data_IF_419788615844
#
_entry.id   IF_419788615844
#
_cell.length_a   1.000
_cell.length_b   1.000
_cell.length_c   1.000
_cell.angle_alpha   90.00
_cell.angle_beta   90.00
_cell.angle_gamma   90.00
#
_symmetry.space_group_name_H-M   'P 1'
#
loop_
_entity.id
_entity.type
_entity.pdbx_description
1 polymer ?
#
# COMPACT_ATOMS: atom_id res chain seq x y z
N UNK A 1 24.26 6.10 56.46
CA UNK A 1 23.47 6.82 56.07
C UNK A 1 24.01 8.16 54.82
N UNK A 2 23.40 7.51 53.59
CA UNK A 2 22.28 8.16 53.09
C UNK A 2 23.40 9.25 52.73
N UNK A 3 22.64 9.48 51.08
CA UNK A 3 21.67 8.95 50.18
C UNK A 3 22.00 9.37 48.57
N UNK A 4 21.18 7.99 48.12
CA UNK A 4 21.78 7.79 46.75
C UNK A 4 20.99 8.95 45.88
N UNK A 5 21.66 9.58 45.30
CA UNK A 5 21.58 10.29 43.74
C UNK A 5 20.56 9.28 43.17
N UNK A 6 19.33 9.61 43.51
CA UNK A 6 18.15 9.19 42.60
C UNK A 6 18.05 9.81 40.85
N UNK A 7 18.83 9.64 39.84
CA UNK A 7 18.69 9.90 38.54
C UNK A 7 16.95 9.77 38.20
N UNK A 8 16.32 11.08 38.07
CA UNK A 8 15.09 10.55 37.63
C UNK A 8 14.87 9.97 36.22
N UNK A 9 13.41 9.33 35.50
CA UNK A 9 13.31 8.91 34.53
C UNK A 9 12.94 10.33 33.67
N UNK A 10 14.26 10.59 32.76
CA UNK A 10 14.09 11.59 31.41
C UNK A 10 12.73 11.89 31.43
N UNK A 11 11.89 13.20 31.63
CA UNK A 11 11.07 13.72 30.92
C UNK A 11 10.62 13.31 29.50
N UNK A 12 9.50 12.71 29.57
CA UNK A 12 9.21 12.20 27.42
C UNK A 12 9.34 13.36 26.99
N UNK A 13 10.46 13.89 26.26
CA UNK A 13 10.28 14.81 25.17
C UNK A 13 9.34 14.49 23.90
N UNK A 14 8.35 15.33 23.69
CA UNK A 14 7.36 15.26 22.82
C UNK A 14 8.10 14.60 21.28
N UNK A 15 7.21 13.72 20.99
CA UNK A 15 7.71 12.71 20.02
C UNK A 15 7.34 13.46 18.59
N UNK A 16 8.72 13.71 17.74
CA UNK A 16 8.60 14.26 15.98
C UNK A 16 7.22 13.43 15.88
N UNK A 17 6.65 14.49 15.33
CA UNK A 17 5.28 13.70 14.15
C UNK A 17 5.69 12.68 13.26
N UNK A 18 4.97 11.94 13.10
CA UNK A 18 5.68 10.20 11.67
C UNK A 18 5.26 11.35 10.47
N UNK A 19 6.13 11.17 9.74
CA UNK A 19 6.03 11.98 8.31
C UNK A 19 6.91 10.63 7.37
N UNK A 20 6.03 11.04 6.00
CA UNK A 20 7.16 10.27 4.91
C UNK A 20 8.35 10.68 4.92
N UNK A 21 9.63 10.10 4.14
CA UNK A 21 11.06 10.27 3.77
C UNK A 21 11.06 10.54 2.83
N UNK A 22 11.78 12.29 2.84
CA UNK A 22 11.34 12.59 1.27
C UNK A 22 12.50 12.30 -0.02
N UNK A 23 13.09 11.35 0.49
CA UNK A 23 13.92 11.02 -0.57
C UNK A 23 13.92 9.57 -0.83
N UNK A 24 13.91 8.68 -0.07
CA UNK A 24 13.74 7.30 -0.40
C UNK A 24 12.06 7.05 -0.98
N UNK A 25 11.80 7.26 -1.55
CA UNK A 25 10.59 6.87 -2.30
C UNK A 25 10.11 5.84 -3.34
N UNK A 26 9.16 5.58 -3.84
CA UNK A 26 8.96 4.97 -5.20
C UNK A 26 9.12 6.04 -6.21
N UNK A 27 9.45 5.90 -7.73
CA UNK A 27 9.59 6.89 -8.07
C UNK A 27 8.04 7.78 -8.82
N UNK A 28 7.19 6.76 -8.83
CA UNK A 28 5.65 7.15 -8.65
C UNK A 28 4.93 7.97 -7.56
N UNK A 29 5.62 8.12 -6.55
CA UNK A 29 5.02 8.85 -5.31
C UNK A 29 5.38 10.40 -5.27
N UNK A 30 4.38 11.59 -4.95
CA UNK A 30 4.33 12.70 -4.53
C UNK A 30 3.70 12.38 -3.71
N UNK A 31 4.99 13.44 -2.64
CA UNK A 31 4.53 13.78 -1.33
C UNK A 31 4.07 15.17 -1.51
N UNK A 32 3.35 15.56 -0.07
CA UNK A 32 2.94 17.13 -0.42
C UNK A 32 3.85 17.84 0.56
N UNK A 33 3.92 19.33 0.64
CA UNK A 33 4.32 19.80 1.01
C UNK A 33 5.15 19.81 2.90
N UNK A 34 4.34 19.38 3.28
CA UNK A 34 4.10 18.60 4.90
C UNK A 34 4.67 17.32 5.02
N UNK A 35 4.84 16.30 3.87
CA UNK A 35 5.69 14.83 3.70
C UNK A 35 4.60 14.42 4.63
N UNK A 36 3.59 14.68 5.28
CA UNK A 36 2.35 14.07 5.74
C UNK A 36 1.50 13.27 5.00
N UNK A 37 1.60 13.55 3.58
CA UNK A 37 0.64 12.83 2.59
C UNK A 37 1.30 12.35 1.25
N UNK A 38 1.42 10.92 1.31
CA UNK A 38 1.66 10.42 -0.33
C UNK A 38 0.69 10.28 -1.16
N UNK A 39 1.16 10.24 -2.47
CA UNK A 39 -0.22 9.78 -3.52
C UNK A 39 0.75 9.20 -4.80
N UNK A 40 0.36 8.32 -5.39
CA UNK A 40 0.44 7.35 -6.56
C UNK A 40 0.31 8.53 -7.69
N UNK A 41 1.20 8.64 -8.49
CA UNK A 41 1.42 9.84 -9.66
C UNK A 41 0.39 9.10 -11.46
N UNK A 42 0.82 7.51 -11.45
CA UNK A 42 0.01 7.09 -12.58
C UNK A 42 1.03 5.51 -12.18
N UNK A 43 0.51 4.65 -12.84
CA UNK A 43 0.34 3.01 -12.59
C UNK A 43 -0.17 1.99 -11.47
N UNK A 44 0.56 1.37 -11.10
CA UNK A 44 0.04 0.92 -10.04
C UNK A 44 1.45 0.40 -9.06
N UNK A 45 2.38 0.56 -9.81
CA UNK A 45 3.73 0.17 -8.79
C UNK A 45 4.70 1.40 -8.42
N UNK A 46 5.48 1.06 -8.10
CA UNK A 46 6.97 2.20 -7.30
C UNK A 46 6.07 2.62 -6.39
N UNK A 47 5.05 2.31 -5.71
CA UNK A 47 4.67 3.25 -4.70
C UNK A 47 4.88 3.15 -3.37
N UNK A 48 6.26 2.97 -3.05
CA UNK A 48 6.86 2.40 -1.81
C UNK A 48 7.10 3.70 -1.04
N UNK A 49 6.93 3.77 0.25
CA UNK A 49 7.45 4.92 0.74
C UNK A 49 8.11 4.52 2.52
N UNK A 50 8.70 5.18 3.23
CA UNK A 50 9.34 5.37 4.19
C UNK A 50 8.73 5.99 4.97
N UNK A 51 8.72 5.64 6.62
CA UNK A 51 8.96 6.40 7.85
C UNK A 51 10.32 7.27 7.81
N UNK A 52 10.30 8.94 7.54
CA UNK A 52 11.58 9.84 8.17
C UNK A 52 12.00 9.17 8.99
N UNK A 53 11.91 8.84 10.31
CA UNK A 53 11.85 8.59 11.34
C UNK A 53 11.87 6.86 12.14
N UNK A 54 13.01 6.02 13.02
CA UNK A 54 12.42 5.02 12.85
C UNK A 54 11.29 5.27 14.28
N UNK A 55 10.40 4.35 13.96
CA UNK A 55 9.63 3.82 14.95
C UNK A 55 9.41 2.73 16.17
N UNK A 56 9.57 3.02 17.46
CA UNK A 56 9.32 2.27 18.49
C UNK A 56 8.40 1.20 18.48
N UNK A 57 8.66 -0.30 19.08
CA UNK A 57 8.54 -1.01 19.49
C UNK A 57 6.75 -0.43 19.99
N UNK A 58 5.46 -1.13 19.63
CA UNK A 58 4.33 -1.02 20.41
C UNK A 58 3.70 0.70 19.89
N UNK A 59 4.50 1.56 19.26
CA UNK A 59 4.44 2.51 18.39
C UNK A 59 3.25 2.63 17.38
N UNK A 60 1.81 2.75 17.42
CA UNK A 60 1.11 2.84 16.41
C UNK A 60 1.28 4.08 15.29
N UNK A 61 1.66 3.02 13.86
CA UNK A 61 1.37 4.00 12.76
C UNK A 61 0.46 4.27 12.57
N UNK A 62 -0.01 5.41 12.45
CA UNK A 62 -1.67 5.92 11.89
C UNK A 62 -1.72 6.69 10.68
N UNK A 63 -2.77 5.77 9.96
CA UNK A 63 -2.76 5.72 8.53
C UNK A 63 -3.93 6.45 7.73
N UNK A 64 -4.29 7.11 7.21
CA UNK A 64 -6.00 8.11 6.87
C UNK A 64 -5.49 7.71 5.26
N UNK A 65 -6.89 6.15 4.82
CA UNK A 65 -6.75 6.30 3.54
C UNK A 65 -6.98 6.74 2.55
N UNK A 66 -6.81 7.94 2.16
CA UNK A 66 -7.91 9.25 1.39
C UNK A 66 -8.06 8.97 0.29
N UNK A 67 -7.82 8.41 -1.13
CA UNK A 67 -8.09 7.93 -2.15
C UNK A 67 -8.24 7.00 -2.76
N UNK A 68 -8.93 6.01 -3.80
CA UNK A 68 -9.12 4.81 -3.95
C UNK A 68 -9.55 4.87 -5.71
N UNK A 69 -8.67 3.61 -6.18
CA UNK A 69 -8.67 3.77 -7.44
C UNK A 69 -9.23 2.73 -7.95
N UNK A 70 -10.90 2.32 -8.57
CA UNK A 70 -11.42 1.05 -9.10
C UNK A 70 -10.68 0.13 -9.98
N UNK A 71 -9.90 1.07 -10.61
CA UNK A 71 -9.29 0.12 -12.17
C UNK A 71 -8.10 -1.02 -11.58
N UNK A 72 -8.21 -0.69 -10.89
CA UNK A 72 -7.04 -1.53 -10.41
C UNK A 72 -7.13 -2.54 -8.95
N UNK A 73 -6.79 -3.66 -8.74
CA UNK A 73 -6.75 -4.86 -8.01
C UNK A 73 -5.24 -4.99 -6.97
N UNK A 74 -5.66 -5.38 -5.36
CA UNK A 74 -5.03 -5.40 -4.94
C UNK A 74 -4.96 -4.21 -3.64
N UNK A 75 -4.46 -4.29 -2.53
CA UNK A 75 -4.64 -3.44 -1.04
C UNK A 75 -3.20 -2.64 -1.09
N UNK A 76 -3.10 -1.78 -0.50
CA UNK A 76 -2.06 -1.28 0.53
C UNK A 76 -1.68 -2.37 1.59
N UNK A 77 -0.18 -2.03 1.39
CA UNK A 77 0.87 -3.01 2.47
C UNK A 77 1.65 -2.06 3.14
N UNK A 78 1.40 -2.69 4.36
CA UNK A 78 2.21 -1.81 5.59
C UNK A 78 2.86 -2.80 5.76
N UNK A 79 4.38 -2.57 6.66
CA UNK A 79 4.77 -3.07 7.61
C UNK A 79 6.34 -2.41 8.23
N UNK A 80 7.27 -2.93 8.75
CA UNK A 80 8.63 -2.53 8.75
C UNK A 80 9.82 -3.04 8.31
N UNK A 81 10.78 -2.38 7.85
CA UNK A 81 12.08 -2.42 7.79
C UNK A 81 13.24 -2.06 8.36
N UNK A 82 14.49 -2.59 8.60
CA UNK A 82 15.88 -2.05 9.44
C UNK A 82 16.38 -1.39 7.62
N UNK A 83 15.82 -1.32 6.73
CA UNK A 83 16.84 -0.50 6.09
C UNK A 83 16.46 0.93 6.37
N UNK A 84 18.05 1.56 6.58
CA UNK A 84 17.88 3.13 7.06
C UNK A 84 17.74 3.90 5.55
N UNK A 85 16.29 4.93 5.71
CA UNK A 85 15.88 5.59 4.34
C UNK A 85 16.59 6.52 4.20
N UNK A 86 17.67 6.96 4.82
CA UNK A 86 18.34 7.78 4.84
C UNK A 86 19.82 7.44 3.56
N UNK A 87 19.91 6.12 4.05
CA UNK A 87 21.10 5.36 2.81
C UNK A 87 20.55 4.65 1.86
N UNK A 88 18.89 4.75 1.65
CA UNK A 88 18.72 4.44 0.59
C UNK A 88 18.35 4.71 -1.23
N UNK A 89 18.60 4.82 -1.55
CA UNK A 89 18.70 5.48 -3.21
C UNK A 89 17.10 5.13 -3.96
N UNK A 90 16.48 6.03 -4.33
CA UNK A 90 15.31 5.84 -5.05
C UNK A 90 15.33 4.85 -5.89
N UNK A 91 16.34 4.61 -6.90
CA UNK A 91 17.01 4.57 -8.12
C UNK A 91 17.08 2.84 -7.56
N UNK A 92 17.17 2.38 -6.15
CA UNK A 92 17.56 1.32 -6.10
C UNK A 92 15.92 0.55 -5.29
N UNK A 93 15.18 0.81 -5.09
CA UNK A 93 13.67 0.79 -4.70
C UNK A 93 13.39 -0.44 -6.09
N UNK A 94 12.82 -1.58 -5.36
CA UNK A 94 12.28 -2.22 -6.38
C UNK A 94 10.76 -2.23 -6.49
N UNK A 95 9.86 -2.21 -7.74
CA UNK A 95 8.76 -1.79 -7.85
C UNK A 95 7.46 -2.19 -6.88
N UNK A 96 7.88 -3.21 -5.94
CA UNK A 96 6.56 -3.93 -5.14
C UNK A 96 7.44 -4.29 -3.54
N UNK A 97 6.72 -3.66 -2.40
CA UNK A 97 7.35 -4.41 -0.91
C UNK A 97 7.04 -6.10 -1.23
N UNK A 98 6.14 -6.38 -1.60
CA UNK A 98 5.76 -7.54 -1.28
C UNK A 98 5.86 -7.90 -2.94
N UNK A 99 6.82 -9.13 -3.36
CA UNK A 99 7.92 -9.58 -2.85
C UNK A 99 8.67 -9.42 -2.14
N UNK A 100 9.12 -8.37 -3.27
CA UNK A 100 10.24 -7.54 -3.90
C UNK A 100 11.09 -7.38 -2.59
N UNK A 101 10.82 -5.84 -1.85
CA UNK A 101 11.59 -5.66 -0.89
C UNK A 101 11.53 -6.70 0.23
N UNK A 102 10.96 -7.49 0.57
CA UNK A 102 10.49 -8.86 1.59
C UNK A 102 11.43 -9.65 1.25
N UNK A 103 11.43 -10.02 -0.14
CA UNK A 103 12.57 -11.20 0.12
C UNK A 103 14.46 -10.75 -0.08
N UNK A 104 14.05 -9.29 -0.57
CA UNK A 104 15.56 -8.93 -0.52
C UNK A 104 16.46 -8.31 0.23
N UNK A 105 15.73 -8.03 1.87
CA UNK A 105 15.67 -7.41 2.61
C UNK A 105 15.53 -7.50 3.97
N UNK A 106 15.61 -6.54 5.17
CA UNK A 106 15.33 -7.42 6.19
C UNK A 106 14.19 -6.37 6.50
N UNK A 107 13.27 -6.90 5.68
CA UNK A 107 11.93 -5.95 5.05
C UNK A 107 10.80 -6.87 5.54
N UNK A 108 9.58 -6.77 6.58
CA UNK A 108 8.50 -7.45 6.64
C UNK A 108 7.36 -6.85 6.88
N UNK A 109 6.78 -7.16 5.89
CA UNK A 109 5.31 -6.44 4.87
C UNK A 109 4.45 -7.24 4.73
N UNK A 110 2.98 -6.95 4.81
CA UNK A 110 2.05 -7.69 4.08
C UNK A 110 0.89 -6.62 3.50
N UNK A 111 0.31 -7.69 2.72
CA UNK A 111 -1.09 -7.14 2.78
C UNK A 111 -2.11 -6.87 3.43
N UNK A 112 -3.14 -5.65 3.17
CA UNK A 112 -4.16 -5.48 4.07
C UNK A 112 -5.07 -6.57 3.60
N UNK A 113 -5.97 -6.74 4.54
CA UNK A 113 -6.97 -7.70 4.07
C UNK A 113 -7.80 -6.99 3.27
N UNK A 114 -8.77 -7.77 2.20
CA UNK A 114 -9.70 -6.95 1.46
C UNK A 114 -10.54 -6.13 2.08
N UNK A 115 -11.04 -4.96 1.79
CA UNK A 115 -12.15 -3.97 2.41
C UNK A 115 -11.70 -3.17 3.49
N UNK A 116 -9.99 -3.71 3.97
CA UNK A 116 -9.97 -2.92 5.02
C UNK A 116 -9.04 -1.76 4.78
N UNK A 117 -8.75 -0.92 3.40
CA UNK A 117 -8.34 -0.12 3.16
C UNK A 117 -9.03 1.04 2.34
N UNK A 118 -10.38 1.31 2.51
CA UNK A 118 -11.36 1.94 1.58
C UNK A 118 -11.11 3.42 1.90
N UNK A 119 -11.46 4.21 0.80
CA UNK A 119 -11.18 5.85 1.14
C UNK A 119 -11.94 6.06 2.35
N UNK A 120 -11.32 6.96 3.53
CA UNK A 120 -11.54 7.46 4.71
C UNK A 120 -11.23 6.60 5.86
N UNK A 121 -10.36 5.18 5.62
CA UNK A 121 -10.09 4.21 6.46
C UNK A 121 -9.25 4.89 7.60
N UNK A 122 -8.81 4.44 9.11
CA UNK A 122 -7.97 4.38 9.81
C UNK A 122 -7.60 3.67 9.12
N UNK A 123 -6.36 3.31 9.67
CA UNK A 123 -5.58 2.00 9.18
C UNK A 123 -4.14 2.11 10.38
N UNK A 124 -4.21 1.06 11.49
CA UNK A 124 -3.12 1.39 12.68
C UNK A 124 -2.73 -0.02 12.74
N UNK A 125 -1.34 0.20 12.62
CA UNK A 125 -0.17 -1.60 12.44
C UNK A 125 0.76 -0.79 13.50
N UNK A 126 1.01 -2.04 13.83
CA UNK A 126 2.48 -1.91 14.77
C UNK A 126 2.95 -3.03 15.32
N UNK A 127 4.25 -3.12 15.97
CA UNK A 127 5.40 -4.25 15.89
C UNK A 127 4.99 -4.41 17.53
N UNK A 128 4.79 -5.62 18.31
CA UNK A 128 5.07 -5.70 19.53
C UNK A 128 6.58 -6.02 19.57
N UNK A 129 6.84 -6.54 21.23
CA UNK A 129 7.80 -6.45 21.58
C UNK A 129 8.66 -8.04 21.35
N UNK A 130 7.73 -8.60 20.95
CA UNK A 130 7.70 -10.02 20.28
C UNK A 130 8.14 -10.49 19.06
N UNK A 131 7.96 -9.05 18.04
CA UNK A 131 8.01 -9.13 16.61
C UNK A 131 6.98 -9.71 15.71
N UNK A 132 6.00 -9.60 16.58
CA UNK A 132 4.66 -9.62 15.88
C UNK A 132 3.77 -8.22 15.32
N UNK A 133 3.81 -8.37 13.64
CA UNK A 133 3.32 -6.83 13.24
C UNK A 133 1.84 -7.33 13.04
N UNK A 134 1.19 -6.45 13.45
CA UNK A 134 -0.43 -6.13 13.39
C UNK A 134 -1.33 -5.03 13.08
N UNK A 135 -1.92 -5.25 12.20
CA UNK A 135 -2.73 -4.21 12.15
C UNK A 135 -4.06 -4.07 12.31
N UNK A 136 -4.74 -3.09 12.25
CA UNK A 136 -6.23 -2.87 12.56
C UNK A 136 -7.11 -1.71 11.45
N UNK A 137 -7.94 -1.85 11.19
CA UNK A 137 -8.88 -1.37 10.87
C UNK A 137 -10.04 -0.62 11.16
N UNK A 138 -9.77 1.12 11.43
CA UNK A 138 -11.17 1.57 12.14
C UNK A 138 -11.58 0.96 13.32
N UNK A 139 -12.93 1.09 13.86
CA UNK A 139 -12.53 0.47 14.85
C UNK A 139 -12.93 -1.20 15.25
N UNK A 140 -12.27 -1.92 13.87
CA UNK A 140 -12.77 -3.25 13.37
C UNK A 140 -11.74 -4.00 14.78
N UNK A 141 -11.73 -5.66 14.54
CA UNK A 141 -10.66 -6.27 15.60
C UNK A 141 -9.78 -5.81 14.55
N UNK A 142 -8.54 -6.58 15.50
CA UNK A 142 -7.00 -5.95 15.03
C UNK A 142 -6.89 -7.89 14.40
N UNK A 143 -5.72 -7.57 13.61
CA UNK A 143 -5.11 -9.24 12.74
C UNK A 143 -3.53 -9.10 12.80
N UNK A 144 -3.40 -10.28 12.63
CA UNK A 144 -2.16 -10.47 12.55
C UNK A 144 -1.76 -10.54 11.07
N UNK A 145 -0.63 -9.93 11.03
CA UNK A 145 0.45 -9.48 9.49
C UNK A 145 1.53 -10.78 9.61
N UNK A 146 2.21 -10.87 10.61
CA UNK A 146 3.58 -11.63 10.65
C UNK A 146 3.85 -11.71 11.81
N UNK A 147 4.88 -12.60 12.41
CA UNK A 147 5.48 -12.63 13.05
C UNK A 147 6.96 -12.93 13.89
N UNK A 148 7.79 -12.52 12.72
CA UNK A 148 8.71 -12.84 12.28
C UNK A 148 9.83 -11.54 12.13
N UNK A 149 9.07 -10.31 12.64
CA UNK A 149 10.02 -9.24 12.45
C UNK A 149 11.10 -9.40 13.61
N UNK A 150 12.23 -9.03 13.03
CA UNK A 150 13.60 -8.91 13.99
C UNK A 150 13.47 -7.91 14.77
N UNK A 151 13.60 -8.32 15.80
CA UNK A 151 13.76 -6.99 17.12
C UNK A 151 15.34 -7.03 17.06
N UNK A 152 15.32 -5.74 17.87
CA UNK A 152 16.98 -5.20 18.52
C UNK A 152 17.67 -4.21 17.68
N UNK A 153 17.48 -4.08 16.75
CA UNK A 153 17.51 -2.61 15.72
C UNK A 153 16.25 -1.80 15.56
N UNK A 154 17.10 -0.45 15.11
CA UNK A 154 15.83 0.33 14.47
C UNK A 154 15.13 -0.21 13.15
N UNK A 155 13.97 0.21 13.85
CA UNK A 155 12.84 -0.17 12.30
C UNK A 155 12.02 0.96 11.85
N UNK A 156 11.99 1.21 10.81
CA UNK A 156 11.20 2.41 9.74
C UNK A 156 9.89 1.64 9.35
N UNK A 157 8.99 2.54 9.53
CA UNK A 157 7.49 2.13 8.89
C UNK A 157 7.85 1.72 7.07
N UNK A 158 7.23 0.72 6.84
CA UNK A 158 7.49 1.06 5.02
C UNK A 158 5.74 0.95 4.64
N UNK A 159 5.73 1.35 3.71
CA UNK A 159 3.95 1.10 3.07
C UNK A 159 4.21 1.19 1.46
N UNK A 160 3.49 0.22 1.17
CA UNK A 160 3.27 0.40 -0.83
C UNK A 160 1.44 1.28 -1.18
N UNK A 161 2.14 2.19 -1.78
CA UNK A 161 1.00 3.22 -2.20
C UNK A 161 0.47 1.98 -3.20
N UNK A 162 -0.16 1.54 -3.31
CA UNK A 162 -0.31 -0.24 -4.65
C UNK A 162 -2.07 -0.35 -4.51
N UNK A 163 -1.87 -0.68 -5.98
CA UNK A 163 -3.31 -1.11 -6.55
C UNK A 163 -4.64 -0.16 -6.53
N UNK A 164 -5.59 -0.75 -5.69
CA UNK A 164 -6.51 0.19 -5.37
C UNK A 164 -6.23 1.75 -4.59
N UNK A 165 -5.10 1.67 -3.71
CA UNK A 165 -5.11 2.80 -2.80
C UNK A 165 -4.24 3.89 -3.85
N UNK A 166 -4.64 4.95 -3.79
CA UNK A 166 -4.04 5.80 -4.20
C UNK A 166 -3.55 7.32 -3.58
N UNK A 167 -4.20 7.30 -2.50
CA UNK A 167 -3.61 8.56 -1.38
C UNK A 167 -3.33 8.18 0.01
N UNK A 168 -2.67 7.98 0.38
CA UNK A 168 -2.10 7.82 1.90
C UNK A 168 -2.09 9.36 2.75
N UNK A 169 -2.32 9.32 4.21
CA UNK A 169 -1.95 10.14 4.99
C UNK A 169 -1.58 9.72 6.37
N UNK A 170 -0.27 10.02 6.47
CA UNK A 170 0.18 9.89 7.89
C UNK A 170 -0.32 10.83 8.86
N UNK A 171 -0.53 10.10 10.04
CA UNK A 171 -1.38 11.00 11.19
C UNK A 171 -0.88 10.88 12.69
N UNK A 172 -0.50 11.96 13.03
CA UNK A 172 -0.10 12.26 14.26
C UNK A 172 -0.78 11.83 14.98
N UNK A 173 -0.48 10.72 15.85
CA UNK A 173 -1.20 9.99 17.35
C UNK A 173 -1.42 11.13 18.36
N UNK A 174 -0.69 11.75 18.72
CA UNK A 174 -0.35 13.22 19.28
C UNK A 174 -1.15 14.59 19.00
N UNK A 175 -1.70 14.35 18.07
CA UNK A 175 -2.08 15.52 17.70
C UNK A 175 -3.54 15.80 17.89
N UNK A 176 -4.19 16.27 18.96
CA UNK A 176 -5.72 16.26 19.41
C UNK A 176 -6.65 16.05 17.83
N UNK A 177 -7.37 15.62 18.09
CA UNK A 177 -8.26 15.89 16.52
C UNK A 177 -8.60 16.35 16.63
N UNK A 178 -8.49 17.56 15.14
CA UNK A 178 -8.61 18.11 14.39
C UNK A 178 -10.02 17.64 13.44
N UNK A 179 -11.34 17.99 13.62
CA UNK A 179 -12.39 17.86 12.78
C UNK A 179 -11.93 18.29 10.95
N UNK A 180 -11.66 17.39 10.28
CA UNK A 180 -11.29 17.56 8.76
C UNK A 180 -11.21 18.63 8.37
N UNK A 181 -10.46 19.97 8.28
CA UNK A 181 -10.93 20.92 6.93
C UNK A 181 -11.45 20.35 6.21
N UNK A 182 -13.02 21.00 5.87
CA UNK A 182 -13.82 20.88 5.28
C UNK A 182 -13.11 20.40 3.56
N UNK A 183 -13.78 19.31 3.07
CA UNK A 183 -13.28 19.00 1.75
C UNK A 183 -14.50 20.38 0.82
N UNK A 184 -13.67 20.97 0.44
CA UNK A 184 -14.33 22.21 -0.43
C UNK A 184 -14.28 21.74 -1.95
N UNK A 185 -15.77 21.06 -2.02
CA UNK A 185 -16.19 20.99 -3.59
C UNK A 185 -16.51 22.26 -4.62
N UNK A 186 -17.21 22.66 -5.52
CA UNK A 186 -17.72 21.46 -6.54
C UNK A 186 -16.91 21.43 -7.72
N UNK A 187 -16.54 20.50 -8.69
CA UNK A 187 -16.52 20.61 -9.77
C UNK A 187 -17.50 19.16 -10.30
N UNK A 188 -18.55 20.30 -11.00
CA UNK A 188 -19.96 19.65 -12.25
C UNK A 188 -18.71 19.06 -12.73
N UNK A 189 -18.48 18.43 -13.38
CA UNK A 189 -18.72 17.67 -14.85
C UNK A 189 -19.20 16.26 -15.16
N UNK A 190 -20.62 16.13 -15.64
CA UNK A 190 -21.67 15.47 -15.24
C UNK A 190 -20.62 13.95 -15.71
N UNK A 191 -21.49 12.58 -15.24
CA UNK A 191 -21.04 11.56 -16.10
C UNK A 191 -22.29 10.72 -15.78
N UNK A 192 -23.17 10.60 -17.46
CA UNK A 192 -24.12 9.45 -17.96
C UNK A 192 -24.87 8.74 -16.50
N UNK A 193 -25.36 8.15 -15.84
CA UNK A 193 -26.39 6.99 -15.24
C UNK A 193 -26.30 6.02 -16.68
N UNK A 194 -25.50 5.36 -16.35
CA UNK A 194 -26.12 3.79 -17.89
C UNK A 194 -25.43 2.93 -17.25
N UNK A 195 -26.52 1.67 -16.06
CA UNK A 195 -26.71 0.51 -16.71
C UNK A 195 -25.47 -0.74 -16.43
N UNK A 196 -25.74 -1.74 -15.92
CA UNK A 196 -25.47 -2.97 -15.47
C UNK A 196 -25.03 -3.87 -16.67
N UNK A 197 -23.35 -3.59 -17.00
CA UNK A 197 -22.94 -4.28 -17.62
C UNK A 197 -22.40 -4.96 -16.57
N UNK A 198 -22.90 -6.66 -15.70
CA UNK A 198 -22.26 -8.20 -15.52
C UNK A 198 -21.25 -7.58 -15.35
N UNK A 199 -19.88 -7.14 -14.83
CA UNK A 199 -18.74 -7.79 -14.92
C UNK A 199 -18.55 -8.94 -14.28
N UNK A 200 -17.77 -9.67 -15.70
CA UNK A 200 -17.65 -11.46 -15.85
C UNK A 200 -16.43 -11.08 -14.81
N UNK A 201 -16.70 -12.72 -13.91
CA UNK A 201 -15.82 -13.06 -12.80
C UNK A 201 -14.42 -13.48 -13.38
N UNK A 202 -13.86 -13.48 -12.24
CA UNK A 202 -11.87 -14.05 -12.58
C UNK A 202 -12.12 -15.17 -12.95
N UNK A 203 -12.27 -16.20 -13.81
CA UNK A 203 -11.61 -17.59 -14.25
C UNK A 203 -10.89 -18.51 -13.06
N UNK A 204 -9.89 -17.38 -12.65
CA UNK A 204 -8.84 -18.50 -11.73
C UNK A 204 -9.33 -18.24 -10.36
N UNK A 205 -9.90 -17.00 -9.71
CA UNK A 205 -10.07 -17.11 -8.54
C UNK A 205 -11.33 -17.03 -7.75
N UNK A 206 -12.52 -16.38 -9.32
CA UNK A 206 -13.90 -16.16 -8.82
C UNK A 206 -14.22 -15.47 -8.19
N UNK A 207 -13.56 -14.39 -7.52
CA UNK A 207 -13.63 -13.54 -6.05
C UNK A 207 -13.59 -11.98 -6.46
N UNK A 208 -12.60 -11.68 -8.01
CA UNK A 208 -12.84 -10.03 -8.25
C UNK A 208 -13.11 -10.56 -9.57
N UNK A 209 -13.84 -9.43 -10.19
CA UNK A 209 -14.04 -8.90 -11.35
C UNK A 209 -13.13 -9.08 -12.46
N UNK A 210 -13.31 -9.94 -13.54
CA UNK A 210 -12.57 -9.85 -14.71
C UNK A 210 -12.10 -8.62 -15.33
N UNK A 211 -10.45 -8.19 -14.98
CA UNK A 211 -10.71 -6.67 -15.85
C UNK A 211 -9.37 -6.20 -16.24
N UNK A 212 -9.15 -7.83 -16.52
CA UNK A 212 -7.16 -7.37 -17.03
C UNK A 212 -7.00 -8.26 -18.45
N UNK A 213 -6.35 -7.40 -18.71
CA UNK A 213 -6.07 -7.95 -20.71
C UNK A 213 -4.70 -8.10 -20.33
N UNK A 214 -4.82 -9.60 -20.83
CA UNK A 214 -3.10 -10.37 -21.45
C UNK A 214 -2.89 -9.81 -23.05
N UNK A 215 -1.45 -9.28 -23.05
CA UNK A 215 -1.11 -8.62 -24.25
C UNK A 215 -0.05 -9.95 -24.48
N UNK A 216 -0.06 -10.18 -26.02
CA UNK A 216 -0.63 -9.83 -27.10
C UNK A 216 -2.32 -10.23 -27.87
N UNK A 217 -2.39 -11.72 -26.94
CA UNK A 217 -3.45 -12.22 -26.90
C UNK A 217 -5.20 -11.72 -26.66
N UNK A 218 -5.29 -10.76 -26.16
CA UNK A 218 -6.51 -10.05 -26.17
C UNK A 218 -7.15 -10.42 -24.81
N UNK A 219 -6.95 -11.72 -24.06
CA UNK A 219 -7.98 -12.24 -23.44
C UNK A 219 -8.06 -11.44 -21.90
N UNK A 220 -9.48 -10.85 -21.59
CA UNK A 220 -9.55 -10.62 -20.72
C UNK A 220 -10.04 -10.85 -18.82
N UNK A 221 -10.40 -12.66 -19.29
CA UNK A 221 -11.12 -13.45 -17.93
C UNK A 221 -10.48 -13.28 -16.57
N UNK A 222 -9.40 -12.65 -16.49
CA UNK A 222 -8.75 -12.03 -15.37
C UNK A 222 -8.94 -11.24 -14.46
N UNK A 223 -8.45 -11.25 -13.35
CA UNK A 223 -8.32 -10.11 -12.04
C UNK A 223 -7.47 -9.62 -12.62
N UNK A 224 -6.58 -8.41 -12.19
CA UNK A 224 -5.20 -8.22 -12.46
C UNK A 224 -4.27 -8.87 -11.33
N UNK A 225 -4.84 -9.63 -10.26
CA UNK A 225 -4.24 -9.97 -9.30
C UNK A 225 -3.62 -11.75 -9.93
N UNK A 226 -4.50 -12.12 -10.54
CA UNK A 226 -4.52 -13.36 -10.90
C UNK A 226 -3.92 -13.58 -12.42
N UNK A 227 -3.77 -12.26 -13.21
CA UNK A 227 -3.08 -12.32 -14.41
C UNK A 227 -1.48 -12.32 -13.91
N UNK A 228 -1.03 -11.14 -13.17
CA UNK A 228 0.10 -11.05 -12.69
C UNK A 228 0.60 -12.21 -12.09
N UNK A 229 0.03 -13.03 -11.33
CA UNK A 229 0.50 -14.62 -10.93
C UNK A 229 0.98 -15.46 -12.35
N UNK A 230 0.05 -15.39 -13.13
CA UNK A 230 0.38 -16.05 -14.20
C UNK A 230 1.16 -15.40 -15.29
N UNK A 231 1.63 -14.04 -15.70
CA UNK A 231 2.57 -13.54 -16.21
C UNK A 231 4.17 -13.91 -15.41
N UNK A 232 4.27 -13.65 -13.87
CA UNK A 232 5.51 -14.34 -13.18
C UNK A 232 5.33 -15.76 -13.52
N UNK A 233 4.66 -16.40 -12.80
CA UNK A 233 4.69 -18.16 -12.97
C UNK A 233 5.15 -18.79 -14.37
N UNK A 234 4.18 -18.36 -14.89
CA UNK A 234 4.35 -19.30 -16.59
C UNK A 234 4.65 -18.66 -17.88
N UNK A 235 4.30 -16.88 -17.44
CA UNK A 235 4.21 -15.85 -18.83
C UNK A 235 3.23 -16.25 -19.65
N UNK A 236 2.46 -17.30 -19.60
CA UNK A 236 1.42 -18.72 -21.05
C UNK A 236 0.05 -18.16 -20.19
N UNK A 237 -0.17 -17.07 -21.40
CA UNK A 237 -2.03 -16.69 -21.05
C UNK A 237 -2.80 -18.24 -21.31
N UNK A 238 -3.85 -18.27 -19.61
CA UNK A 238 -4.74 -19.72 -19.64
C UNK A 238 -5.23 -19.74 -20.57
N UNK A 239 -5.80 -19.50 -21.31
CA UNK A 239 -6.90 -19.24 -22.73
C UNK A 239 -6.15 -20.22 -23.41
N UNK A 240 -5.18 -19.37 -24.23
CA UNK A 240 -4.25 -18.93 -25.27
C UNK A 240 -3.05 -19.87 -25.38
N UNK A 241 -2.55 -20.13 -24.17
CA UNK A 241 -1.46 -20.61 -23.99
C UNK A 241 -0.18 -19.51 -24.63
N UNK A 242 -1.02 -18.64 -25.29
CA UNK A 242 0.62 -17.57 -25.51
C UNK A 242 1.50 -17.06 -24.48
N UNK A 243 2.76 -16.54 -25.08
CA UNK A 243 3.39 -15.81 -23.97
C UNK A 243 2.71 -14.51 -24.13
N UNK A 244 2.52 -14.26 -22.73
CA UNK A 244 1.94 -13.03 -22.50
C UNK A 244 2.89 -11.92 -22.30
N UNK A 245 3.10 -10.68 -22.66
CA UNK A 245 4.44 -9.75 -23.11
C UNK A 245 4.05 -8.49 -21.72
N UNK A 246 2.74 -8.12 -21.74
CA UNK A 246 2.22 -7.31 -21.12
C UNK A 246 0.95 -7.44 -20.37
N UNK A 247 0.63 -7.22 -18.96
CA UNK A 247 -0.81 -6.85 -18.25
C UNK A 247 -0.94 -5.87 -18.33
N UNK A 248 -2.07 -5.69 -18.73
CA UNK A 248 -2.66 -3.98 -18.65
C UNK A 248 -4.31 -4.05 -18.62
N UNK A 249 -4.77 -2.95 -18.33
CA UNK A 249 -6.09 -2.97 -17.89
C UNK A 249 -7.52 -3.20 -18.88
N UNK A 250 -7.97 -4.23 -18.58
CA UNK A 250 -9.02 -4.56 -20.11
C UNK A 250 -9.91 -3.08 -20.61
N UNK A 251 -10.47 -2.00 -19.99
CA UNK A 251 -10.31 -0.94 -20.40
C UNK A 251 -9.34 0.09 -21.72
N UNK A 252 -8.18 -0.59 -21.35
CA UNK A 252 -6.80 0.26 -21.96
C UNK A 252 -6.86 0.02 -23.35
N UNK A 253 -7.49 -0.97 -24.15
CA UNK A 253 -7.50 -1.61 -25.56
C UNK A 253 -8.36 -0.53 -26.11
N UNK A 254 -7.78 -0.19 -27.57
CA UNK A 254 -8.48 0.99 -28.36
C UNK A 254 -9.46 -0.66 -29.34
N UNK A 255 -10.66 0.11 -29.43
CA UNK A 255 -11.54 -0.42 -30.01
C UNK A 255 -11.20 -1.78 -31.16
N UNK A 256 -10.39 -1.56 -31.82
CA UNK A 256 -10.43 -2.50 -32.49
C UNK A 256 -10.20 -3.94 -32.61
N UNK A 257 -9.80 -4.64 -31.71
CA UNK A 257 -9.31 -6.48 -31.62
C UNK A 257 -10.67 -6.66 -30.75
N UNK A 258 -12.22 -6.42 -30.89
CA UNK A 258 -13.41 -7.39 -30.16
C UNK A 258 -13.78 -8.50 -31.26
N UNK A 259 -12.74 -8.89 -31.77
CA UNK A 259 -12.81 -10.16 -32.76
C UNK A 259 -11.97 -11.39 -31.57
N UNK A 260 -12.42 -12.82 -31.66
CA UNK A 260 -13.93 -13.32 -31.36
C UNK A 260 -13.61 -14.65 -30.75
N UNK A 261 -14.70 -15.08 -29.72
CA UNK A 261 -14.82 -16.46 -29.78
C UNK A 261 -14.29 -17.30 -28.66
#
# INVERSE_FOLDING_TARGET
MGAQLCSEPNAMEPREALRFHDKAKGAQVRLDAQGCRASRCATFHDGIVFSQRPVRPSERVVLRVLQHEDRWCGGLRVGFTRLDPERLSAASLPPFVCPDLVEQSPTWAAVLPEGSALAGDLVRFWVDPRGRLFAKTNEGPGFLLRKDVLMGAPLWAVMDVYGTTKAIELLDPTAGWCPAAKPEAPWEEALPEHEDATAEECAICFHHAANTCLVPCGHTHFCSHCAWRVFRDTAKCPVCRWHIREVVPARALPARDRIGS
#
